data_IF_259510842899
#
_entry.id   IF_259510842899
#
_cell.length_a   1.000
_cell.length_b   1.000
_cell.length_c   1.000
_cell.angle_alpha   90.00
_cell.angle_beta   90.00
_cell.angle_gamma   90.00
#
_symmetry.space_group_name_H-M   'P 1'
#
loop_
_entity.id
_entity.type
_entity.pdbx_description
1 polymer ?
#
# COMPACT_ATOMS: atom_id res chain seq x y z
N UNK A 1 4.84 12.99 -5.43
CA UNK A 1 5.03 11.67 -5.72
C UNK A 1 4.47 10.75 -4.84
N UNK A 2 5.33 10.90 -3.37
CA UNK A 2 4.66 10.10 -2.36
C UNK A 2 3.52 9.83 -2.13
N UNK A 3 2.34 10.35 -2.11
CA UNK A 3 1.02 10.49 -2.31
C UNK A 3 0.43 9.09 -3.04
N UNK A 4 0.85 9.56 -4.85
CA UNK A 4 0.27 8.62 -5.72
C UNK A 4 0.93 7.10 -5.33
N UNK A 5 2.36 7.11 -5.13
CA UNK A 5 2.88 6.22 -4.68
C UNK A 5 2.38 5.18 -3.55
N UNK A 6 2.00 5.36 -2.40
CA UNK A 6 1.15 5.38 -1.61
C UNK A 6 -0.76 4.35 -2.02
N UNK A 7 -1.09 5.50 -2.88
CA UNK A 7 -2.73 5.00 -3.40
C UNK A 7 -2.55 3.87 -4.42
N UNK A 8 -1.25 4.31 -5.12
CA UNK A 8 -1.01 2.94 -5.89
C UNK A 8 -0.74 1.64 -5.88
N UNK A 9 -0.38 1.65 -4.22
CA UNK A 9 0.74 0.69 -3.63
C UNK A 9 2.15 0.47 -4.03
N UNK A 10 2.51 1.22 -5.12
CA UNK A 10 4.42 1.44 -5.63
C UNK A 10 5.09 1.85 -4.32
N UNK A 11 4.59 2.90 -2.78
CA UNK A 11 5.42 3.02 -1.98
C UNK A 11 4.65 2.68 -0.98
N UNK A 12 6.24 2.42 -0.27
CA UNK A 12 5.45 1.87 1.42
C UNK A 12 4.96 3.11 2.16
N UNK A 13 3.78 2.22 2.84
CA UNK A 13 2.65 3.42 3.39
C UNK A 13 2.89 2.66 4.84
N UNK A 14 2.98 4.05 6.08
CA UNK A 14 3.08 3.82 7.65
C UNK A 14 1.86 5.08 8.08
N UNK A 15 1.14 3.90 8.90
CA UNK A 15 0.06 5.03 9.79
C UNK A 15 -0.72 3.62 10.95
N UNK A 16 -1.54 4.03 11.20
CA UNK A 16 -2.70 3.15 12.57
C UNK A 16 -3.34 2.20 11.61
N UNK A 17 -3.87 1.35 12.01
CA UNK A 17 -4.39 0.18 11.18
C UNK A 17 -5.06 -0.99 12.24
N UNK A 18 -5.36 -1.80 11.27
CA UNK A 18 -5.83 -3.66 11.81
C UNK A 18 -5.16 -4.28 11.81
N UNK A 19 -5.04 -5.33 12.06
CA UNK A 19 -4.32 -6.63 11.96
C UNK A 19 -5.20 -7.73 12.05
N UNK A 20 -5.27 -8.46 11.24
CA UNK A 20 -6.78 -9.85 10.84
C UNK A 20 -6.01 -10.67 10.52
N UNK A 21 -5.49 -11.83 11.50
CA UNK A 21 -5.15 -12.94 11.91
C UNK A 21 -6.20 -14.40 11.54
N UNK A 22 -5.58 -14.82 10.97
CA UNK A 22 -6.84 -16.24 10.13
C UNK A 22 -5.28 -17.68 10.23
N UNK A 23 -6.08 -18.42 11.02
CA UNK A 23 -5.48 -19.78 11.00
C UNK A 23 -5.75 -21.16 11.06
N UNK A 24 -5.57 -22.04 10.15
CA UNK A 24 -6.43 -23.27 10.35
C UNK A 24 -6.98 -24.39 11.92
N UNK A 25 -7.63 -24.77 11.66
CA UNK A 25 -8.19 -25.93 12.39
C UNK A 25 -6.93 -26.44 13.06
N UNK A 26 -6.96 -26.57 14.45
CA UNK A 26 -5.89 -27.81 15.23
C UNK A 26 -6.74 -29.25 14.21
N UNK A 27 -5.36 -30.23 14.49
CA UNK A 27 -5.18 -31.74 13.82
C UNK A 27 -6.37 -31.80 15.51
N UNK A 28 -7.22 -32.80 15.12
CA UNK A 28 -7.87 -33.51 15.82
C UNK A 28 -7.16 -35.01 16.41
N UNK A 29 -7.30 -35.40 17.79
CA UNK A 29 -6.81 -36.37 17.38
C UNK A 29 -7.60 -37.75 17.45
N UNK A 30 -8.98 -37.37 17.22
CA UNK A 30 -10.11 -38.24 16.79
C UNK A 30 -10.54 -38.38 15.44
N UNK A 31 -9.87 -37.90 14.58
CA UNK A 31 -10.08 -37.72 12.93
C UNK A 31 -9.46 -39.14 12.41
N UNK A 32 -8.97 -39.89 12.72
CA UNK A 32 -8.01 -41.09 12.27
C UNK A 32 -9.23 -42.49 12.79
N UNK A 33 -10.35 -42.20 13.62
CA UNK A 33 -11.27 -43.18 14.09
C UNK A 33 -12.87 -43.08 12.77
N UNK A 34 -12.88 -41.21 12.37
CA UNK A 34 -14.04 -41.44 11.72
C UNK A 34 -13.90 -41.48 10.27
N UNK A 35 -12.66 -41.76 9.76
CA UNK A 35 -12.70 -41.96 7.82
C UNK A 35 -13.18 -40.61 6.60
N UNK A 36 -13.04 -39.32 7.99
CA UNK A 36 -13.02 -38.03 6.90
C UNK A 36 -11.63 -37.75 6.00
N UNK A 37 -12.16 -38.07 5.07
CA UNK A 37 -11.17 -38.00 4.17
C UNK A 37 -10.80 -36.67 3.61
N UNK A 38 -11.04 -35.90 4.37
CA UNK A 38 -10.23 -34.52 4.64
C UNK A 38 -9.43 -34.07 5.48
N UNK A 39 -8.71 -33.79 5.73
CA UNK A 39 -7.94 -33.19 7.47
C UNK A 39 -8.77 -32.25 7.94
N UNK A 40 -8.07 -31.59 8.83
CA UNK A 40 -8.53 -30.78 9.63
C UNK A 40 -8.67 -29.54 8.47
N UNK A 41 -10.19 -28.99 8.49
CA UNK A 41 -10.90 -27.06 8.13
C UNK A 41 -9.78 -26.19 8.15
N UNK A 42 -9.42 -25.76 6.68
CA UNK A 42 -8.36 -25.11 6.77
C UNK A 42 -9.08 -23.78 6.23
N UNK A 43 -8.35 -22.55 6.21
CA UNK A 43 -8.44 -21.26 5.55
C UNK A 43 -8.71 -21.22 3.89
N UNK A 44 -8.98 -21.08 3.79
CA UNK A 44 -9.28 -20.60 2.11
C UNK A 44 -8.89 -19.34 1.78
N UNK A 45 -8.49 -19.65 0.25
CA UNK A 45 -8.18 -18.34 0.00
C UNK A 45 -9.31 -17.43 -0.68
N UNK A 46 -10.47 -17.97 -0.31
CA UNK A 46 -11.88 -16.87 -0.69
C UNK A 46 -12.07 -16.33 1.35
N UNK A 47 -11.23 -16.93 2.16
CA UNK A 47 -11.77 -16.00 3.35
C UNK A 47 -10.66 -14.69 3.19
N UNK A 48 -9.16 -15.09 3.14
CA UNK A 48 -8.39 -14.14 2.73
C UNK A 48 -9.40 -12.61 1.78
N UNK A 49 -9.71 -13.19 1.06
CA UNK A 49 -10.04 -12.39 -0.26
C UNK A 49 -11.24 -11.28 0.47
N UNK A 50 -12.21 -12.24 1.40
CA UNK A 50 -13.33 -11.64 1.95
C UNK A 50 -13.03 -10.21 3.02
N UNK A 51 -12.00 -11.25 3.26
CA UNK A 51 -11.44 -10.44 5.04
C UNK A 51 -10.77 -8.71 4.10
N UNK A 52 -9.98 -9.00 3.26
CA UNK A 52 -9.65 -8.14 2.39
C UNK A 52 -10.36 -6.98 1.81
N UNK A 53 -11.16 -7.66 1.20
CA UNK A 53 -12.39 -6.48 0.48
C UNK A 53 -13.11 -6.08 1.57
N UNK A 54 -13.66 -6.53 2.77
CA UNK A 54 -14.18 -6.36 3.87
C UNK A 54 -13.41 -5.06 4.45
N UNK A 55 -12.13 -5.20 4.67
CA UNK A 55 -11.03 -4.10 4.61
C UNK A 55 -11.15 -2.76 4.06
N UNK A 56 -10.65 -2.95 2.80
CA UNK A 56 -11.54 -1.71 1.68
C UNK A 56 -12.13 -1.78 2.11
N UNK A 57 -13.51 -1.90 2.22
CA UNK A 57 -14.85 -0.85 2.23
C UNK A 57 -14.89 -0.63 3.42
N UNK A 58 -14.07 -0.82 4.61
CA UNK A 58 -14.08 -0.24 6.28
C UNK A 58 -13.41 1.16 6.13
N UNK A 59 -12.85 1.09 4.62
CA UNK A 59 -11.96 2.64 4.53
C UNK A 59 -10.16 2.51 4.98
N UNK A 60 -10.02 0.90 4.52
CA UNK A 60 -8.38 0.60 4.01
C UNK A 60 -7.96 1.68 3.12
N UNK A 61 -6.63 2.27 3.71
CA UNK A 61 -5.85 2.90 2.63
C UNK A 61 -4.33 2.14 1.86
N UNK A 62 -4.23 0.98 2.84
CA UNK A 62 -3.35 0.12 2.08
C UNK A 62 -3.64 -1.27 3.05
N UNK A 63 -3.61 -2.14 1.75
CA UNK A 63 -3.69 -3.82 2.46
C UNK A 63 -2.49 -4.55 1.94
N UNK A 64 -2.65 -5.75 3.08
CA UNK A 64 -0.79 -6.42 2.69
C UNK A 64 -1.31 -7.81 3.34
N UNK A 65 -1.26 -8.91 3.02
CA UNK A 65 -1.63 -10.66 3.09
C UNK A 65 0.03 -10.71 3.42
N UNK A 66 0.19 -11.38 4.71
CA UNK A 66 1.62 -12.26 5.41
C UNK A 66 2.64 -11.08 4.65
N UNK A 67 2.66 -10.09 4.41
CA UNK A 67 3.77 -8.72 4.00
C UNK A 67 3.61 -8.71 2.34
N UNK A 68 2.45 -9.19 1.31
CA UNK A 68 2.58 -8.99 0.37
C UNK A 68 1.35 -7.95 0.20
N UNK A 69 1.87 -6.66 -0.47
CA UNK A 69 1.58 -5.11 -0.61
C UNK A 69 0.47 -5.70 -1.63
N UNK A 70 -0.92 -5.61 -1.32
CA UNK A 70 -1.94 -6.01 -2.74
C UNK A 70 -2.22 -4.53 -3.40
N UNK A 71 -2.62 -4.40 -4.88
CA UNK A 71 -2.98 -3.42 -5.60
C UNK A 71 -4.20 -3.61 -6.39
N UNK A 72 -4.71 -3.01 -6.77
CA UNK A 72 -6.05 -2.73 -7.91
C UNK A 72 -5.80 -4.37 -8.68
N UNK A 73 -4.42 -4.87 -9.07
CA UNK A 73 -4.31 -5.76 -10.06
C UNK A 73 -3.72 -6.88 -9.32
N UNK A 74 -3.79 -6.94 -7.74
CA UNK A 74 -3.44 -8.16 -7.22
C UNK A 74 -4.21 -9.61 -7.63
N UNK A 75 -3.70 -10.46 -7.19
CA UNK A 75 -4.44 -11.85 -7.28
C UNK A 75 -4.47 -13.04 -6.00
N UNK A 76 -5.28 -13.12 -5.72
CA UNK A 76 -5.56 -14.18 -4.41
C UNK A 76 -6.18 -15.32 -4.97
N UNK A 77 -5.59 -16.77 -5.18
CA UNK A 77 -6.14 -17.75 -5.50
C UNK A 77 -5.37 -19.20 -4.43
N UNK A 78 -6.34 -20.23 -4.95
CA UNK A 78 -5.48 -21.82 -4.34
C UNK A 78 -4.89 -22.02 -5.69
N UNK A 79 -3.50 -22.82 -5.05
CA UNK A 79 -2.71 -23.28 -6.10
C UNK A 79 -2.52 -25.04 -5.27
N UNK A 80 -3.10 -25.73 -5.66
CA UNK A 80 -3.07 -27.24 -4.86
C UNK A 80 -3.70 -26.91 -3.23
N UNK A 81 -3.06 -27.14 -2.76
CA UNK A 81 -3.38 -27.17 -0.91
C UNK A 81 -2.81 -25.74 -0.67
N UNK A 82 -1.97 -24.70 -1.87
CA UNK A 82 -1.04 -23.44 -1.32
C UNK A 82 -2.47 -22.70 -2.09
N UNK A 83 -2.03 -21.24 -0.70
CA UNK A 83 -2.91 -19.94 -0.84
C UNK A 83 -1.47 -19.09 -2.29
N UNK A 84 -1.84 -18.50 -3.08
CA UNK A 84 -1.12 -17.61 -3.41
C UNK A 84 -1.74 -15.93 -3.78
N UNK A 85 -0.61 -15.51 -2.93
CA UNK A 85 -1.12 -14.00 -3.38
C UNK A 85 0.22 -13.25 -4.45
N UNK A 86 -0.41 -12.73 -5.87
CA UNK A 86 0.73 -12.82 -6.53
C UNK A 86 1.74 -13.52 -7.13
N UNK A 87 0.82 -14.62 -7.26
CA UNK A 87 2.27 -15.88 -7.47
C UNK A 87 2.78 -15.87 -6.39
N UNK A 88 2.92 -15.80 -5.34
CA UNK A 88 3.58 -15.61 -4.18
C UNK A 88 3.25 -16.98 -3.22
N UNK A 89 3.55 -18.00 -2.67
CA UNK A 89 2.68 -18.64 -1.95
C UNK A 89 2.76 -17.90 -0.41
N UNK A 90 1.42 -18.35 0.42
CA UNK A 90 1.68 -17.72 1.79
C UNK A 90 0.75 -19.22 2.62
N UNK A 91 1.51 -18.63 3.99
CA UNK A 91 1.11 -20.01 4.77
C UNK A 91 0.73 -19.28 5.93
N UNK A 92 -0.10 -19.89 6.57
CA UNK A 92 -0.86 -19.93 7.61
C UNK A 92 0.14 -19.97 8.81
N UNK A 93 -0.17 -19.53 9.91
CA UNK A 93 -1.32 -18.16 10.50
C UNK A 93 -0.90 -16.83 9.39
N UNK A 94 -2.40 -16.70 8.84
CA UNK A 94 -2.30 -15.99 8.02
C UNK A 94 -3.07 -14.08 8.51
N UNK A 95 -1.69 -13.68 7.96
CA UNK A 95 -1.69 -12.10 8.59
C UNK A 95 -2.51 -11.32 7.45
N UNK A 96 -3.53 -10.73 7.74
CA UNK A 96 -4.38 -9.43 6.74
C UNK A 96 -4.22 -8.31 7.34
N UNK A 97 -2.76 -7.40 6.85
CA UNK A 97 -2.42 -6.32 7.59
C UNK A 97 -3.18 -4.98 6.86
N UNK A 98 -3.88 -3.71 7.09
CA UNK A 98 -4.18 -2.69 6.63
C UNK A 98 -4.45 -1.44 7.47
N UNK A 99 -4.23 -0.44 6.49
CA UNK A 99 -3.80 0.71 7.02
C UNK A 99 -5.09 1.62 7.02
N UNK A 100 -5.32 2.54 7.80
CA UNK A 100 -6.43 3.53 7.27
C UNK A 100 -7.29 4.54 8.76
N UNK A 101 -8.36 4.83 8.37
CA UNK A 101 -8.83 5.62 9.35
C UNK A 101 -9.34 4.63 11.01
N UNK A 102 -9.28 5.46 12.02
CA UNK A 102 -9.16 4.87 13.16
C UNK A 102 -10.58 4.23 13.36
N UNK A 103 -11.95 4.50 13.40
CA UNK A 103 -13.23 4.07 12.65
C UNK A 103 -12.95 3.04 11.95
N UNK A 104 -11.88 2.39 11.18
CA UNK A 104 -11.84 1.07 10.51
C UNK A 104 -12.34 -0.26 11.31
N UNK A 105 -12.06 -0.12 12.60
CA UNK A 105 -11.93 -1.42 13.00
C UNK A 105 -13.52 -1.88 13.60
N UNK A 106 -14.02 -0.99 13.93
CA UNK A 106 -15.54 -1.26 14.03
C UNK A 106 -16.37 -1.80 13.09
N UNK A 107 -16.32 -0.74 11.88
CA UNK A 107 -16.46 -0.55 10.50
C UNK A 107 -15.84 -2.21 10.17
N UNK A 108 -15.02 -2.53 10.13
CA UNK A 108 -14.51 -4.73 9.84
C UNK A 108 -15.34 -5.20 10.60
N UNK A 109 -15.64 -5.15 12.18
CA UNK A 109 -16.45 -6.02 12.79
C UNK A 109 -18.14 -6.04 12.73
N UNK A 110 -18.29 -5.30 11.92
CA UNK A 110 -20.15 -5.10 11.61
C UNK A 110 -19.89 -5.86 9.94
N UNK A 111 -18.76 -5.93 9.42
CA UNK A 111 -18.57 -6.87 8.10
C UNK A 111 -19.06 -8.23 8.12
N UNK A 112 -19.36 -8.26 6.83
CA UNK A 112 -19.81 -9.58 6.53
C UNK A 112 -18.96 -10.75 6.82
N UNK A 113 -17.62 -10.45 6.15
CA UNK A 113 -16.25 -10.99 6.26
C UNK A 113 -16.28 -11.68 7.66
N UNK A 114 -16.08 -10.38 8.86
CA UNK A 114 -16.18 -10.99 10.14
C UNK A 114 -17.14 -11.36 10.76
N UNK A 115 -18.58 -11.42 10.55
CA UNK A 115 -19.47 -12.25 11.16
C UNK A 115 -19.25 -13.81 10.16
N UNK A 116 -18.81 -14.05 9.24
CA UNK A 116 -18.47 -15.46 8.65
C UNK A 116 -17.55 -15.96 9.48
N UNK A 117 -16.12 -15.11 9.32
CA UNK A 117 -15.09 -15.66 10.28
C UNK A 117 -15.26 -16.10 11.58
N UNK A 118 -16.64 -15.52 12.56
CA UNK A 118 -16.50 -16.22 13.59
C UNK A 118 -17.53 -17.14 13.77
N UNK A 119 -18.38 -17.42 12.61
CA UNK A 119 -19.27 -18.27 12.32
C UNK A 119 -18.28 -20.25 12.02
N UNK A 120 -17.19 -19.66 11.57
CA UNK A 120 -16.09 -20.31 11.00
C UNK A 120 -15.61 -21.06 12.51
N UNK A 121 -15.10 -19.81 13.29
CA UNK A 121 -14.26 -20.41 14.39
C UNK A 121 -15.33 -21.87 15.20
N UNK A 122 -16.65 -20.95 15.29
CA UNK A 122 -17.69 -21.82 16.09
C UNK A 122 -17.90 -23.07 15.18
N UNK A 123 -18.07 -23.15 14.32
CA UNK A 123 -18.45 -24.47 13.29
C UNK A 123 -17.41 -25.49 13.24
N UNK A 124 -15.97 -24.88 12.57
CA UNK A 124 -15.35 -25.65 12.60
C UNK A 124 -13.70 -25.70 12.88
N UNK A 125 -13.62 -24.94 13.94
CA UNK A 125 -12.92 -24.22 14.76
C UNK A 125 -11.12 -23.57 14.44
N UNK A 126 -11.80 -23.06 12.86
CA UNK A 126 -10.42 -21.80 12.81
C UNK A 126 -9.91 -21.20 13.68
N UNK A 127 -9.30 -20.75 13.79
CA UNK A 127 -8.63 -19.29 14.40
C UNK A 127 -8.56 -17.95 13.92
N UNK A 128 -9.36 -17.02 14.42
CA UNK A 128 -10.11 -15.79 14.34
C UNK A 128 -9.46 -14.65 15.04
N UNK A 129 -8.83 -13.56 14.77
CA UNK A 129 -8.59 -12.49 15.81
C UNK A 129 -8.03 -11.21 15.16
N UNK A 130 -8.78 -9.94 15.35
CA UNK A 130 -8.43 -8.69 15.25
C UNK A 130 -7.93 -8.20 15.94
N UNK A 131 -6.79 -7.29 15.64
CA UNK A 131 -6.31 -6.27 16.77
C UNK A 131 -5.59 -5.08 15.39
N UNK A 132 -5.98 -3.98 16.76
CA UNK A 132 -5.64 -2.21 16.40
C UNK A 132 -4.38 -2.33 16.38
N UNK A 133 -3.53 -1.80 15.74
CA UNK A 133 -1.80 -1.39 15.48
C UNK A 133 -1.25 0.07 15.17
N UNK A 134 -0.99 0.62 16.13
CA UNK A 134 -0.32 1.59 15.92
C UNK A 134 0.71 1.69 14.93
N UNK A 135 1.48 2.50 13.78
CA UNK A 135 2.46 2.75 13.31
C UNK A 135 2.68 1.71 12.57
N UNK A 136 2.00 1.00 12.24
CA UNK A 136 1.94 -0.09 11.03
C UNK A 136 2.68 -0.03 9.46
N UNK A 137 3.26 -0.07 9.36
CA UNK A 137 4.42 -0.17 7.91
C UNK A 137 4.03 -1.52 6.77
N UNK A 138 3.79 -1.36 6.15
CA UNK A 138 3.19 -1.94 4.94
C UNK A 138 4.36 -1.78 3.56
N UNK A 139 4.98 -2.34 2.93
CA UNK A 139 6.19 -2.50 1.93
C UNK A 139 4.99 -2.12 0.73
N UNK A 140 5.96 -1.43 -0.08
CA UNK A 140 5.66 -1.44 -1.87
C UNK A 140 5.18 -2.55 -2.37
N UNK A 141 4.47 -2.63 -3.26
CA UNK A 141 3.86 -3.59 -4.10
C UNK A 141 4.84 -3.62 -5.04
N UNK A 142 5.12 -4.64 -5.67
CA UNK A 142 6.54 -4.96 -6.83
C UNK A 142 6.13 -3.98 -8.05
N UNK A 143 6.98 -3.48 -8.94
CA UNK A 143 6.78 -2.45 -9.75
C UNK A 143 6.47 -3.04 -11.21
N UNK A 144 5.17 -3.11 -11.72
CA UNK A 144 5.07 -3.61 -12.84
C UNK A 144 5.55 -3.03 -13.70
N UNK A 145 6.69 -4.27 -14.82
CA UNK A 145 7.36 -4.03 -15.64
C UNK A 145 6.53 -3.45 -17.07
N UNK A 146 6.44 -2.34 -17.32
CA UNK A 146 5.74 -1.97 -18.85
C UNK A 146 6.40 -2.17 -19.79
N UNK A 147 5.78 -2.93 -20.86
CA UNK A 147 6.35 -3.36 -22.12
C UNK A 147 5.85 -2.57 -23.38
N UNK A 148 4.51 -2.05 -23.19
CA UNK A 148 4.02 -1.06 -24.46
C UNK A 148 3.78 0.36 -23.58
N UNK A 149 3.63 0.90 -22.70
CA UNK A 149 3.50 1.73 -21.61
C UNK A 149 4.44 2.21 -21.78
N UNK A 150 5.05 3.76 -21.52
CA UNK A 150 5.57 4.52 -21.00
C UNK A 150 5.06 5.63 -20.40
N UNK A 151 5.86 6.64 -19.43
CA UNK A 151 5.64 7.37 -18.72
C UNK A 151 5.79 8.79 -19.57
N UNK A 152 4.28 9.50 -19.61
CA UNK A 152 4.32 10.73 -20.10
C UNK A 152 5.04 11.64 -19.25
N UNK A 153 6.20 12.45 -19.83
CA UNK A 153 7.10 13.14 -19.60
C UNK A 153 6.38 14.44 -19.01
N UNK A 154 5.65 15.01 -17.48
CA UNK A 154 5.48 16.04 -17.87
C UNK A 154 6.41 16.97 -16.97
N UNK A 155 6.32 18.20 -17.69
CA UNK A 155 7.24 19.33 -17.41
C UNK A 155 7.53 19.68 -15.97
N UNK A 156 9.05 19.81 -15.84
CA UNK A 156 9.33 20.23 -14.18
C UNK A 156 8.51 21.43 -13.85
N UNK A 157 8.49 21.87 -12.87
CA UNK A 157 8.16 23.12 -12.38
C UNK A 157 9.17 24.29 -12.96
N UNK A 158 8.10 24.89 -13.51
CA UNK A 158 9.15 26.43 -14.46
C UNK A 158 8.81 27.30 -13.02
N UNK A 159 10.31 27.60 -12.41
CA UNK A 159 10.27 28.39 -11.13
C UNK A 159 10.16 29.66 -11.79
N UNK A 160 8.81 30.33 -12.01
CA UNK A 160 8.57 31.81 -12.39
C UNK A 160 9.41 32.88 -11.68
N UNK A 161 10.39 32.49 -11.90
CA UNK A 161 11.40 34.18 -11.48
C UNK A 161 11.16 35.26 -12.31
N UNK A 162 10.16 35.76 -11.98
CA UNK A 162 10.23 37.39 -12.42
C UNK A 162 11.54 38.32 -12.71
N UNK A 163 11.25 38.38 -13.77
CA UNK A 163 12.42 39.51 -14.48
C UNK A 163 11.51 40.42 -15.00
N UNK A 164 10.90 41.07 -14.10
CA UNK A 164 10.44 42.98 -14.94
C UNK A 164 11.88 43.58 -14.55
N UNK A 165 12.49 44.05 -15.99
CA UNK A 165 12.95 45.56 -16.47
C UNK A 165 13.43 45.88 -18.15
N UNK A 166 12.14 46.43 -18.95
CA UNK A 166 12.43 46.35 -19.85
C UNK A 166 13.38 47.49 -20.31
N UNK A 167 13.89 47.85 -21.28
CA UNK A 167 14.34 49.45 -21.99
C UNK A 167 15.38 49.66 -22.75
N UNK A 168 15.39 50.15 -23.93
CA UNK A 168 16.30 50.85 -24.62
C UNK A 168 17.29 51.30 -24.38
N UNK A 169 18.54 51.12 -25.51
CA UNK A 169 19.61 51.54 -26.72
C UNK A 169 19.51 53.26 -25.93
N UNK A 170 20.33 53.44 -26.73
CA UNK A 170 20.90 54.19 -28.11
C UNK A 170 22.19 53.98 -28.38
N UNK A 171 22.57 54.23 -29.49
CA UNK A 171 23.98 54.21 -30.69
C UNK A 171 24.44 55.64 -30.18
N UNK A 172 25.81 55.66 -31.11
CA UNK A 172 26.65 56.50 -30.82
C UNK A 172 27.03 57.89 -31.32
N UNK A 173 28.03 58.41 -30.66
CA UNK A 173 28.57 59.94 -31.42
C UNK A 173 29.81 60.50 -30.62
N UNK A 174 30.86 61.33 -31.06
CA UNK A 174 31.30 62.09 -30.55
C UNK A 174 32.78 62.14 -29.81
N UNK A 175 33.62 62.17 -30.07
CA UNK A 175 34.79 63.21 -29.61
C UNK A 175 35.38 63.90 -28.26
N UNK A 176 35.97 63.72 -27.63
CA UNK A 176 37.12 64.68 -27.32
C UNK A 176 37.56 64.76 -25.87
N UNK A 177 38.99 63.94 -25.61
CA UNK A 177 40.29 64.82 -24.62
C UNK A 177 39.93 64.59 -23.61
N UNK A 178 41.23 64.09 -23.30
CA UNK A 178 42.00 64.42 -21.48
C UNK A 178 42.18 65.37 -21.51
N UNK A 179 42.12 65.36 -20.19
CA UNK A 179 43.67 65.31 -19.22
C UNK A 179 43.56 64.88 -18.14
N UNK A 180 44.86 64.21 -17.78
CA UNK A 180 45.65 63.96 -16.49
C UNK A 180 45.36 64.06 -15.08
N UNK A 181 45.56 63.70 -13.98
CA UNK A 181 44.91 63.25 -12.71
C UNK A 181 45.80 64.49 -11.32
N UNK A 182 45.07 63.80 -10.67
CA UNK A 182 45.42 65.01 -9.25
C UNK A 182 44.85 64.10 -7.94
N UNK A 183 45.36 63.33 -6.84
CA UNK A 183 45.12 63.08 -5.22
C UNK A 183 43.76 62.91 -4.48
N UNK A 184 44.64 61.76 -4.03
CA UNK A 184 45.39 61.55 -2.87
C UNK A 184 44.45 62.14 -1.76
N UNK A 185 44.32 61.75 -0.63
CA UNK A 185 44.40 62.76 -0.17
C UNK A 185 42.99 61.79 1.30
N UNK A 186 42.78 61.36 2.29
CA UNK A 186 42.55 60.85 3.10
C UNK A 186 40.73 60.97 3.69
#
# INVERSE_FOLDING_TARGET
MRRLEAGTGLGRVRGDGVVVRLADAPAKDDAAVTGSEGGPPRVLYTDLQKVANDLWAAGAEAVAINGQRLTATSTIRSAGAAILVDFRPVTGPYEVSAIGPGAMRDRFDDSRAAFLMRELVDSVGLSFQVREVEDLTLPAAPEPRLRYAEPSISPSPSVSGSAVEGSSGPEPSGSGSSPSPSGGGR
#
